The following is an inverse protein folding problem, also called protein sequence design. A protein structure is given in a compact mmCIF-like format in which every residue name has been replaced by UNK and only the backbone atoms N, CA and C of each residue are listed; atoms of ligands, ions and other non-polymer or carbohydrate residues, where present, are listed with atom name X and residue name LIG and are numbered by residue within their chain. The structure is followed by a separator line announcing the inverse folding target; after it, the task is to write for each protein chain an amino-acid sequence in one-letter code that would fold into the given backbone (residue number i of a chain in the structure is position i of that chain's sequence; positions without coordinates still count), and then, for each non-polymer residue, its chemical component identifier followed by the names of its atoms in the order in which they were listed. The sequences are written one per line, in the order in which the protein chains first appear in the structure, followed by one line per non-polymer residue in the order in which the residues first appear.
data_IF_917677762917
#
_entry.id   IF_917677762917
#
_cell.length_a   1.000
_cell.length_b   1.000
_cell.length_c   1.000
_cell.angle_alpha   90.00
_cell.angle_beta   90.00
_cell.angle_gamma   90.00
#
_symmetry.space_group_name_H-M   'P 1'
#
loop_
_entity.id
_entity.type
_entity.pdbx_description
1 polymer ?
#
# COMPACT_ATOMS: atom_id res chain seq x y z
N UNK A 1 -6.52 -15.18 9.54
CA UNK A 1 -7.30 -14.60 8.50
C UNK A 1 -8.19 -13.72 8.73
N UNK A 2 -9.19 -13.53 9.38
CA UNK A 2 -10.52 -12.18 9.68
C UNK A 2 -9.42 -11.31 9.71
N UNK A 3 -8.23 -11.03 10.71
CA UNK A 3 -7.22 -9.52 11.11
C UNK A 3 -6.90 -8.95 9.42
N UNK A 4 -6.35 -10.02 8.67
CA UNK A 4 -6.06 -9.96 7.27
C UNK A 4 -7.04 -9.15 6.38
N UNK A 5 -8.25 -9.85 6.52
CA UNK A 5 -9.23 -9.35 5.77
C UNK A 5 -10.39 -7.71 5.91
N UNK A 6 -10.09 -7.75 7.20
CA UNK A 6 -10.38 -6.79 8.07
C UNK A 6 -8.84 -5.37 7.97
N UNK A 7 -8.01 -5.63 7.85
CA UNK A 7 -6.78 -4.23 6.76
C UNK A 7 -7.36 -4.51 6.16
N UNK A 8 -7.18 -5.50 4.98
CA UNK A 8 -7.40 -5.08 3.53
C UNK A 8 -8.67 -4.58 3.76
N UNK A 9 -9.80 -4.26 4.05
CA UNK A 9 -11.49 -3.60 3.81
C UNK A 9 -10.80 -2.00 4.53
N UNK A 10 -10.07 -1.88 5.48
CA UNK A 10 -9.71 -0.30 6.02
C UNK A 10 -8.89 0.19 5.28
N UNK A 11 -8.28 -0.43 4.91
CA UNK A 11 -7.29 0.33 3.41
C UNK A 11 -8.01 0.98 2.42
N UNK A 12 -8.78 -0.25 1.56
CA UNK A 12 -9.79 0.17 0.54
C UNK A 12 -10.87 1.55 1.08
N UNK A 13 -11.17 1.48 2.16
CA UNK A 13 -12.49 2.30 2.69
C UNK A 13 -11.73 3.50 2.52
N UNK A 14 -10.17 3.63 3.13
CA UNK A 14 -9.70 5.28 3.29
C UNK A 14 -9.17 5.68 2.09
N UNK A 15 -8.74 4.69 1.16
CA UNK A 15 -8.63 5.71 0.02
C UNK A 15 -9.86 5.59 -0.84
N UNK A 16 -10.51 4.73 -0.82
CA UNK A 16 -11.95 5.39 -1.36
C UNK A 16 -12.39 6.91 -0.96
N UNK A 17 -12.35 6.85 0.56
CA UNK A 17 -13.14 8.16 1.40
C UNK A 17 -11.82 9.38 0.42
N UNK A 18 -10.77 9.25 0.66
CA UNK A 18 -9.56 9.92 0.27
C UNK A 18 -10.26 10.60 -1.21
N UNK A 19 -10.59 9.86 -2.37
CA UNK A 19 -10.74 9.69 -3.54
C UNK A 19 -11.98 10.84 -3.56
N UNK A 20 -12.38 10.59 -2.98
CA UNK A 20 -14.16 11.13 -2.83
C UNK A 20 -14.10 12.67 -2.51
N UNK A 21 -13.26 12.88 -1.46
CA UNK A 21 -12.78 14.14 -1.08
C UNK A 21 -11.84 15.05 -2.10
N UNK A 22 -10.86 14.35 -2.29
CA UNK A 22 -9.88 15.52 -2.86
C UNK A 22 -10.37 15.32 -4.73
N UNK A 23 -10.79 14.67 -5.34
CA UNK A 23 -11.08 14.56 -6.93
C UNK A 23 -12.49 13.66 -7.18
N UNK A 24 -13.31 14.03 -6.48
CA UNK A 24 -14.87 13.12 -6.91
C UNK A 24 -15.23 13.10 -8.28
N UNK A 25 -14.69 13.68 -9.21
CA UNK A 25 -14.84 13.28 -10.70
C UNK A 25 -13.67 12.58 -11.13
N UNK A 26 -12.70 11.75 -10.01
CA UNK A 26 -11.82 11.06 -10.97
C UNK A 26 -12.29 9.52 -11.23
N UNK A 27 -11.58 9.27 -13.01
CA UNK A 27 -11.94 8.29 -13.25
C UNK A 27 -11.73 6.83 -12.73
N UNK A 28 -12.55 5.62 -12.68
CA UNK A 28 -12.17 4.77 -11.97
C UNK A 28 -10.74 4.15 -11.85
N UNK A 29 -10.51 3.82 -13.15
CA UNK A 29 -8.94 3.66 -13.91
C UNK A 29 -7.91 4.15 -13.22
N UNK A 30 -7.88 5.55 -13.26
CA UNK A 30 -7.19 6.20 -12.44
C UNK A 30 -7.20 6.13 -10.97
N UNK A 31 -8.15 6.24 -10.51
CA UNK A 31 -8.57 5.28 -8.85
C UNK A 31 -7.53 3.88 -8.21
N UNK A 32 -7.75 3.22 -9.44
CA UNK A 32 -7.44 1.44 -9.32
C UNK A 32 -5.66 1.88 -9.36
N UNK A 33 -5.51 2.87 -10.54
CA UNK A 33 -4.09 3.02 -10.71
C UNK A 33 -2.79 3.38 -9.27
N UNK A 34 -3.55 4.90 -9.22
CA UNK A 34 -3.24 5.28 -7.52
C UNK A 34 -3.21 4.60 -6.38
N UNK A 35 -4.34 3.43 -5.84
CA UNK A 35 -4.27 2.37 -5.78
C UNK A 35 -3.19 1.08 -5.35
N UNK A 36 -2.58 0.43 -6.85
CA UNK A 36 -1.71 -0.40 -6.99
C UNK A 36 -0.50 0.19 -6.86
N UNK A 37 -0.47 1.63 -7.97
CA UNK A 37 0.77 2.72 -7.17
C UNK A 37 1.31 2.29 -5.46
N UNK A 38 0.67 2.56 -5.09
CA UNK A 38 0.47 2.96 -4.08
C UNK A 38 1.23 1.67 -3.11
N UNK A 39 0.44 0.51 -3.44
CA UNK A 39 0.76 -1.13 -2.48
C UNK A 39 2.07 -0.87 -3.63
N UNK A 40 2.16 -1.38 -4.29
CA UNK A 40 3.67 -1.61 -5.15
C UNK A 40 4.78 -1.07 -4.19
N UNK A 41 4.80 0.36 -4.14
CA UNK A 41 5.41 1.14 -3.70
C UNK A 41 6.05 1.03 -2.06
N UNK A 42 4.84 0.98 -1.61
CA UNK A 42 4.97 0.68 -0.08
C UNK A 42 5.30 -1.08 0.15
N UNK A 43 5.56 -1.67 -0.73
CA UNK A 43 5.89 -3.40 -0.51
C UNK A 43 7.31 -2.98 -0.92
N UNK A 44 7.94 -2.12 -1.75
CA UNK A 44 8.97 -2.13 -2.09
C UNK A 44 9.95 -0.80 -1.52
N UNK A 45 9.53 -0.39 -0.66
CA UNK A 45 9.60 0.54 0.59
C UNK A 45 10.14 -0.67 1.88
N UNK A 46 8.95 -0.81 2.18
CA UNK A 46 9.33 -2.25 2.91
C UNK A 46 10.22 -3.01 2.94
N UNK A 47 10.72 -3.80 1.55
CA UNK A 47 11.36 -4.72 1.31
C UNK A 47 12.86 -4.11 1.65
N UNK A 48 12.78 -2.74 0.72
CA UNK A 48 14.39 -1.80 0.78
C UNK A 48 14.75 -1.81 2.29
N UNK A 49 13.49 -1.59 3.34
CA UNK A 49 13.77 -0.90 4.95
C UNK A 49 14.32 -2.51 5.67
N UNK A 50 13.83 -3.16 5.78
CA UNK A 50 13.73 -4.93 5.54
C UNK A 50 15.25 -5.46 4.74
N UNK A 51 15.26 -4.83 3.79
CA UNK A 51 16.45 -5.64 3.51
C UNK A 51 17.73 -6.17 4.94
N UNK A 52 17.74 -7.29 5.12
CA UNK A 52 18.96 -7.52 6.06
C UNK A 52 19.69 -6.74 5.91
N UNK A 53 20.35 -6.25 6.80
CA UNK A 53 21.66 -5.77 6.73
C UNK A 53 22.41 -7.07 7.28
N UNK A 54 23.05 -7.44 6.30
CA UNK A 54 24.10 -8.62 6.03
C UNK A 54 24.94 -8.38 6.82
N UNK A 55 24.71 -8.73 8.15
CA UNK A 55 25.92 -8.65 9.10
C UNK A 55 26.70 -9.95 8.68
N UNK A 56 28.19 -9.36 7.91
CA UNK A 56 28.91 -10.60 7.68
C UNK A 56 29.28 -10.45 8.98
N UNK A 57 29.34 -12.10 9.53
CA UNK A 57 29.39 -12.69 10.76
C UNK A 57 30.44 -12.97 10.17
N UNK A 58 31.71 -12.14 10.11
CA UNK A 58 32.97 -12.93 10.30
C UNK A 58 33.61 -13.22 11.82
N UNK A 59 33.78 -14.44 12.35
CA UNK A 59 34.12 -15.15 13.53
C UNK A 59 33.26 -16.27 13.66
#
# INVERSE_FOLDING_TARGET
MFISLGVGFVVVAVIWVSIFFFDPGMNIEKAFNIIVLSFIGSTILTALVRRPRSRRKSE
#
